data_IF_811657221084
#
_entry.id   IF_811657221084
#
_cell.length_a   1.000
_cell.length_b   1.000
_cell.length_c   1.000
_cell.angle_alpha   90.00
_cell.angle_beta   90.00
_cell.angle_gamma   90.00
#
_symmetry.space_group_name_H-M   'P 1'
#
loop_
_entity.id
_entity.type
_entity.pdbx_description
1 polymer ?
#
# COMPACT_ATOMS: atom_id res chain seq x y z
N UNK A 1 0.78 -39.20 15.54
CA UNK A 1 2.00 -39.00 14.35
C UNK A 1 2.51 -38.01 14.38
N UNK A 2 3.77 -37.68 14.34
CA UNK A 2 4.65 -36.23 14.04
C UNK A 2 4.18 -35.34 12.69
N UNK A 3 3.49 -34.26 12.45
CA UNK A 3 3.16 -33.45 11.06
C UNK A 3 4.57 -33.94 10.03
N UNK A 4 4.72 -34.74 8.82
CA UNK A 4 5.03 -34.18 8.26
C UNK A 4 4.91 -33.14 7.27
N UNK A 5 5.84 -32.27 7.25
CA UNK A 5 6.27 -31.18 6.32
C UNK A 5 6.11 -31.62 4.67
N UNK A 6 5.29 -30.90 3.94
CA UNK A 6 5.39 -30.89 2.39
C UNK A 6 6.75 -30.57 2.09
N UNK A 7 6.85 -30.87 1.04
CA UNK A 7 8.04 -30.30 -0.21
C UNK A 7 7.99 -28.53 -0.52
N UNK A 8 8.73 -27.76 0.27
CA UNK A 8 8.61 -26.20 0.20
C UNK A 8 8.64 -25.94 -1.61
N UNK A 9 9.05 -26.66 -2.47
CA UNK A 9 9.40 -26.58 -3.72
C UNK A 9 8.49 -27.42 -4.61
N UNK A 10 7.87 -28.12 -4.29
CA UNK A 10 6.07 -28.17 -4.62
C UNK A 10 5.62 -27.39 -4.65
N UNK A 11 5.11 -27.07 -5.89
CA UNK A 11 4.35 -25.74 -6.48
C UNK A 11 3.27 -26.38 -7.26
N UNK A 12 2.22 -27.78 -6.97
CA UNK A 12 1.35 -28.26 -8.00
C UNK A 12 0.54 -27.67 -7.16
N UNK A 13 -0.69 -26.97 -8.15
CA UNK A 13 -1.88 -26.15 -7.19
C UNK A 13 -1.69 -25.21 -6.31
N UNK A 14 -0.56 -24.60 -6.71
CA UNK A 14 0.46 -23.35 -5.60
C UNK A 14 0.17 -21.90 -6.59
N UNK A 15 0.14 -20.53 -6.63
CA UNK A 15 -0.27 -20.49 -5.23
C UNK A 15 -2.00 -20.56 -4.97
N UNK A 16 -2.25 -21.10 -3.81
CA UNK A 16 -3.79 -21.35 -3.85
C UNK A 16 -4.63 -20.17 -3.66
N UNK A 17 -4.23 -18.83 -4.02
CA UNK A 17 -5.10 -17.78 -3.35
C UNK A 17 -5.39 -17.12 -5.00
N UNK A 18 -5.29 -17.50 -6.08
CA UNK A 18 -5.23 -17.46 -7.32
C UNK A 18 -6.23 -15.32 -7.39
N UNK A 19 -7.49 -16.43 -7.71
CA UNK A 19 -8.63 -15.74 -7.84
C UNK A 19 -8.88 -14.42 -6.99
N UNK A 20 -8.84 -14.72 -6.10
CA UNK A 20 -8.72 -13.23 -4.81
C UNK A 20 -7.98 -12.78 -5.01
N UNK A 21 -6.67 -13.01 -5.70
CA UNK A 21 -5.55 -11.91 -5.83
C UNK A 21 -5.64 -10.65 -6.98
N UNK A 22 -5.63 -9.27 -6.02
CA UNK A 22 -6.15 -8.27 -6.94
C UNK A 22 -5.46 -7.70 -7.71
N UNK A 23 -3.83 -7.97 -8.13
CA UNK A 23 -2.88 -7.38 -8.81
C UNK A 23 -3.08 -7.93 -10.06
N UNK A 24 -3.62 -9.37 -10.06
CA UNK A 24 -4.35 -9.96 -11.84
C UNK A 24 -5.26 -9.71 -12.34
N UNK A 25 -6.22 -9.34 -11.78
CA UNK A 25 -7.45 -8.58 -11.93
C UNK A 25 -7.38 -7.51 -13.09
N UNK A 26 -8.27 -7.43 -13.93
CA UNK A 26 -8.43 -6.44 -14.60
C UNK A 26 -9.56 -5.34 -14.14
N UNK A 27 -9.73 -4.27 -14.41
CA UNK A 27 -10.98 -3.38 -14.63
C UNK A 27 -11.87 -4.28 -15.42
N UNK A 28 -13.40 -3.86 -15.83
CA UNK A 28 -14.68 -4.43 -16.30
C UNK A 28 -14.72 -5.96 -16.57
N UNK A 29 -13.61 -6.30 -15.24
CA UNK A 29 -13.97 -7.72 -15.15
C UNK A 29 -14.76 -8.36 -14.45
N UNK A 30 -15.64 -9.41 -14.42
CA UNK A 30 -16.54 -9.83 -13.30
C UNK A 30 -18.16 -9.45 -14.26
N UNK A 31 -19.14 -9.67 -13.54
CA UNK A 31 -20.42 -9.63 -13.62
C UNK A 31 -20.73 -7.79 -14.74
N UNK A 32 -20.64 -7.89 -15.62
CA UNK A 32 -21.30 -6.51 -16.13
C UNK A 32 -22.12 -5.65 -15.64
N UNK A 33 -22.43 -4.63 -14.55
CA UNK A 33 -23.98 -3.80 -14.73
C UNK A 33 -24.99 -3.75 -15.56
N UNK A 34 -26.18 -4.22 -14.47
CA UNK A 34 -27.13 -4.13 -15.44
C UNK A 34 -27.97 -2.91 -15.58
N UNK A 35 -27.56 -1.80 -15.42
CA UNK A 35 -27.58 -0.53 -15.77
C UNK A 35 -25.96 0.28 -16.07
N UNK A 36 -26.16 0.36 -17.50
CA UNK A 36 -24.98 1.77 -17.76
C UNK A 36 -25.37 2.87 -18.39
N UNK A 37 -24.43 3.49 -18.40
CA UNK A 37 -24.37 5.07 -18.87
C UNK A 37 -24.79 4.73 -20.60
N UNK A 38 -25.99 5.67 -21.24
CA UNK A 38 -26.30 6.17 -22.31
C UNK A 38 -25.22 6.95 -22.96
N UNK A 39 -24.34 7.88 -22.09
CA UNK A 39 -22.91 8.31 -22.88
C UNK A 39 -22.60 9.12 -21.54
N UNK A 40 -21.50 9.98 -21.95
CA UNK A 40 -20.72 11.24 -20.85
C UNK A 40 -20.30 11.84 -21.76
N UNK A 41 -20.57 13.46 -21.26
CA UNK A 41 -20.37 14.91 -21.43
C UNK A 41 -18.83 14.85 -21.85
N UNK A 42 -18.10 14.30 -20.81
CA UNK A 42 -16.32 14.18 -21.26
C UNK A 42 -16.01 12.39 -22.19
N UNK A 43 -15.49 12.33 -23.11
CA UNK A 43 -15.05 11.84 -23.35
C UNK A 43 -13.59 11.13 -22.81
N UNK A 44 -14.21 9.54 -22.35
CA UNK A 44 -12.83 8.78 -21.64
C UNK A 44 -12.78 7.24 -22.70
N UNK A 45 -11.07 6.84 -22.23
CA UNK A 45 -10.68 5.16 -22.95
C UNK A 45 -12.09 4.55 -22.53
N UNK A 46 -12.77 3.63 -23.10
CA UNK A 46 -13.38 2.51 -22.57
C UNK A 46 -12.30 1.49 -22.64
N UNK A 47 -11.37 1.17 -22.09
CA UNK A 47 -10.67 0.20 -21.63
C UNK A 47 -10.29 -0.96 -20.71
N UNK A 48 -10.10 -2.14 -20.50
CA UNK A 48 -10.05 -2.62 -19.44
C UNK A 48 -8.47 -2.24 -18.87
N UNK A 49 -8.27 -1.93 -17.66
CA UNK A 49 -7.10 -1.01 -17.24
C UNK A 49 -6.07 -2.16 -16.34
N UNK A 50 -5.46 -2.45 -15.79
CA UNK A 50 -4.91 -3.37 -14.36
C UNK A 50 -5.97 -2.76 -13.26
N UNK A 51 -6.40 -3.79 -12.58
CA UNK A 51 -7.42 -3.37 -11.50
C UNK A 51 -6.34 -2.81 -10.37
N UNK A 52 -6.77 -1.30 -10.11
CA UNK A 52 -6.01 -0.36 -8.68
C UNK A 52 -6.80 -1.57 -7.59
N UNK A 53 -5.48 -1.46 -6.55
CA UNK A 53 -6.11 -1.85 -5.20
C UNK A 53 -5.36 -1.66 -4.03
N UNK A 54 -5.48 -0.92 -3.28
CA UNK A 54 -5.52 0.04 -2.69
C UNK A 54 -5.65 -0.61 -1.22
N UNK A 55 -4.93 -0.89 0.17
CA UNK A 55 -5.47 -0.93 1.39
C UNK A 55 -5.85 -0.43 2.10
N UNK A 56 -7.00 -0.42 2.83
CA UNK A 56 -7.74 0.59 3.77
C UNK A 56 -6.72 1.67 4.53
N UNK A 57 -6.11 1.18 5.05
CA UNK A 57 -4.60 1.80 5.88
C UNK A 57 -4.04 2.69 4.99
N UNK A 58 -3.68 2.75 3.74
CA UNK A 58 -2.82 3.34 2.54
C UNK A 58 -4.06 4.57 2.24
N UNK A 59 -5.49 4.05 1.62
CA UNK A 59 -6.86 4.89 1.11
C UNK A 59 -6.89 5.56 1.97
N UNK A 60 -6.92 5.46 3.70
CA UNK A 60 -7.15 6.22 4.91
C UNK A 60 -6.40 7.04 5.28
N UNK A 61 -5.31 7.02 4.82
CA UNK A 61 -4.19 7.54 5.48
C UNK A 61 -3.96 8.72 5.65
N UNK A 62 -4.23 9.73 6.59
CA UNK A 62 -4.31 11.47 6.88
C UNK A 62 -5.78 11.69 7.00
N UNK A 63 -6.97 10.47 7.03
CA UNK A 63 -8.34 11.41 7.11
C UNK A 63 -8.11 12.03 8.51
N UNK A 64 -9.06 12.47 8.89
CA UNK A 64 -9.87 12.48 10.26
C UNK A 64 -10.09 11.32 10.44
N UNK A 65 -10.29 11.13 11.94
CA UNK A 65 -10.91 9.72 12.66
C UNK A 65 -12.22 9.57 12.58
N UNK A 66 -12.89 11.09 12.66
CA UNK A 66 -14.47 10.93 12.73
C UNK A 66 -14.59 10.19 11.27
N UNK A 67 -14.02 11.06 10.52
CA UNK A 67 -14.60 10.48 8.91
C UNK A 67 -14.35 9.01 8.88
N UNK A 68 -12.90 8.65 9.12
CA UNK A 68 -12.87 7.26 8.83
C UNK A 68 -13.35 6.15 9.72
N UNK A 69 -13.83 6.70 10.59
CA UNK A 69 -15.12 5.88 11.48
C UNK A 69 -16.29 5.87 10.73
N UNK A 70 -17.00 7.11 10.48
CA UNK A 70 -17.83 6.82 9.17
C UNK A 70 -17.54 6.20 8.22
N UNK A 71 -16.60 6.49 7.28
CA UNK A 71 -16.24 5.44 6.38
C UNK A 71 -16.63 3.76 6.73
N UNK A 72 -15.68 3.71 7.36
CA UNK A 72 -15.52 2.08 8.47
C UNK A 72 -16.79 1.20 8.43
N UNK A 73 -17.82 2.53 9.10
CA UNK A 73 -19.58 2.20 10.05
C UNK A 73 -20.16 1.83 8.63
N UNK A 74 -20.50 2.45 7.47
CA UNK A 74 -21.04 2.33 6.28
C UNK A 74 -20.18 2.44 5.31
N UNK A 75 -19.54 1.72 4.98
CA UNK A 75 -18.57 1.66 3.69
C UNK A 75 -18.95 1.89 1.99
N UNK A 76 -20.08 1.10 1.94
CA UNK A 76 -21.13 1.30 0.80
C UNK A 76 -21.91 2.66 0.62
N UNK A 77 -21.81 3.33 1.79
CA UNK A 77 -22.19 4.95 1.03
C UNK A 77 -21.20 5.79 0.71
N UNK A 78 -19.69 5.27 0.93
CA UNK A 78 -18.97 6.11 0.29
C UNK A 78 -18.01 5.29 -0.98
N UNK A 79 -16.94 6.33 -1.81
CA UNK A 79 -16.30 5.59 -2.68
C UNK A 79 -15.37 6.31 -2.88
N UNK A 80 -14.19 5.78 -3.16
CA UNK A 80 -12.68 6.96 -3.47
C UNK A 80 -12.13 7.44 -4.49
N UNK A 81 -12.32 8.38 -4.93
CA UNK A 81 -11.54 8.92 -6.49
C UNK A 81 -10.22 9.23 -6.22
N UNK A 82 -9.34 8.53 -6.38
CA UNK A 82 -7.52 8.67 -7.07
C UNK A 82 -7.69 9.33 -8.04
N UNK A 83 -6.81 10.37 -8.37
CA UNK A 83 -6.49 11.02 -9.66
C UNK A 83 -5.32 10.06 -9.80
N UNK A 84 -5.09 9.60 -11.21
CA UNK A 84 -3.14 9.57 -11.15
C UNK A 84 -2.39 10.19 -10.81
N UNK A 85 -1.52 9.55 -10.10
CA UNK A 85 -0.16 10.45 -9.86
C UNK A 85 -0.25 11.00 -8.44
N UNK A 86 -2.13 10.70 -7.55
CA UNK A 86 -2.62 11.64 -6.17
C UNK A 86 -1.61 12.24 -5.30
N UNK A 87 -1.35 13.36 -4.97
CA UNK A 87 -0.63 13.54 -3.81
C UNK A 87 -0.40 15.29 -3.26
N UNK A 88 0.63 15.54 -2.77
CA UNK A 88 0.08 17.01 -2.12
C UNK A 88 0.71 18.08 -3.71
N UNK A 89 1.80 17.58 -4.25
CA UNK A 89 2.07 18.14 -5.31
C UNK A 89 0.88 18.29 -6.52
N UNK A 90 0.28 17.12 -6.70
CA UNK A 90 -1.30 16.82 -7.79
C UNK A 90 -1.95 18.27 -6.95
N UNK A 91 -2.37 17.89 -6.12
CA UNK A 91 -3.06 18.92 -5.06
C UNK A 91 -3.03 20.39 -5.16
N UNK A 92 -1.86 20.75 -5.17
CA UNK A 92 -1.58 21.98 -5.55
C UNK A 92 -1.65 22.65 -6.80
N UNK A 93 -1.12 21.83 -7.93
CA UNK A 93 -1.12 21.56 -9.40
C UNK A 93 -3.11 21.46 -9.41
N UNK A 94 -3.86 21.07 -8.90
CA UNK A 94 -5.23 21.27 -8.87
C UNK A 94 -6.12 21.35 -7.56
N UNK A 95 -6.41 23.04 -7.23
CA UNK A 95 -6.87 22.86 -6.03
C UNK A 95 -8.35 22.72 -5.91
N UNK A 96 -8.95 22.74 -6.95
CA UNK A 96 -10.34 22.47 -7.34
C UNK A 96 -10.79 21.09 -7.54
N UNK A 97 -9.62 20.17 -7.39
CA UNK A 97 -10.41 18.60 -7.84
C UNK A 97 -11.50 17.83 -7.10
N UNK A 98 -11.65 18.43 -5.90
CA UNK A 98 -12.97 18.09 -5.94
C UNK A 98 -14.62 18.73 -6.79
N UNK A 99 -14.17 19.86 -7.36
CA UNK A 99 -15.22 20.10 -8.57
C UNK A 99 -14.96 19.31 -9.91
N UNK A 100 -13.75 19.31 -9.80
CA UNK A 100 -13.20 19.09 -11.53
C UNK A 100 -13.83 17.23 -11.20
N UNK A 101 -13.54 16.49 -10.36
CA UNK A 101 -13.87 14.76 -10.26
C UNK A 101 -16.03 15.26 -10.18
N UNK A 102 -16.40 16.03 -9.35
CA UNK A 102 -17.71 16.08 -9.40
C UNK A 102 -18.30 16.25 -10.79
N UNK A 103 -18.23 17.56 -11.42
CA UNK A 103 -18.14 17.45 -12.85
C UNK A 103 -17.98 16.57 -13.74
N UNK A 104 -16.99 16.32 -13.61
CA UNK A 104 -17.00 14.66 -14.74
C UNK A 104 -17.74 13.22 -14.02
N UNK A 105 -18.28 13.31 -12.63
CA UNK A 105 -19.19 12.47 -12.61
C UNK A 105 -20.41 13.30 -13.11
N UNK A 106 -20.67 14.35 -12.62
CA UNK A 106 -22.28 15.09 -13.17
C UNK A 106 -22.53 14.53 -14.81
N UNK A 107 -21.37 14.44 -15.67
CA UNK A 107 -21.24 14.47 -16.74
C UNK A 107 -21.85 13.13 -17.73
N UNK A 108 -22.12 12.35 -16.35
CA UNK A 108 -22.88 11.18 -17.29
C UNK A 108 -23.78 10.99 -17.11
N UNK A 109 -24.68 10.59 -18.50
CA UNK A 109 -25.91 10.35 -18.72
C UNK A 109 -26.10 8.81 -17.91
N UNK A 110 -26.77 8.92 -16.88
CA UNK A 110 -26.96 7.94 -16.13
C UNK A 110 -28.11 7.82 -15.52
N UNK A 111 -29.31 6.85 -15.51
CA UNK A 111 -30.47 7.10 -14.87
C UNK A 111 -31.29 7.58 -13.82
N UNK A 112 -29.61 7.55 -12.65
CA UNK A 112 -30.24 7.85 -10.96
C UNK A 112 -28.23 7.68 -10.80
N UNK A 113 -28.01 9.11 -10.53
CA UNK A 113 -26.57 9.05 -9.87
C UNK A 113 -26.82 9.31 -8.39
N UNK A 114 -27.98 9.72 -7.82
CA UNK A 114 -28.08 10.30 -6.55
C UNK A 114 -27.49 11.60 -6.21
N UNK A 115 -27.84 12.49 -4.96
CA UNK A 115 -27.20 13.64 -4.91
C UNK A 115 -25.26 13.93 -4.54
N UNK A 116 -24.60 13.69 -5.61
CA UNK A 116 -23.19 13.36 -5.35
C UNK A 116 -22.54 14.43 -4.84
N UNK A 117 -21.85 13.87 -4.02
CA UNK A 117 -21.17 15.31 -3.01
C UNK A 117 -19.84 14.94 -3.54
N UNK A 118 -18.74 15.09 -3.60
CA UNK A 118 -17.20 15.37 -3.74
C UNK A 118 -16.43 16.33 -2.45
N UNK A 119 -15.23 15.81 -1.90
CA UNK A 119 -14.15 16.66 -0.61
C UNK A 119 -12.86 15.84 -0.43
N UNK A 120 -12.18 17.14 -0.63
CA UNK A 120 -11.00 16.64 -0.35
C UNK A 120 -10.71 15.95 1.49
N UNK A 121 -10.50 14.92 1.81
CA UNK A 121 -10.50 14.73 3.51
C UNK A 121 -9.23 15.69 4.24
N UNK A 122 -9.14 16.29 4.20
CA UNK A 122 -7.64 17.05 4.97
C UNK A 122 -8.82 18.07 5.49
N UNK A 123 -9.21 17.89 6.74
CA UNK A 123 -9.57 19.77 7.30
C UNK A 123 -8.59 20.52 7.90
N UNK A 124 -8.99 21.80 7.18
CA UNK A 124 -8.37 23.07 7.16
C UNK A 124 -7.72 23.37 8.53
N UNK A 125 -6.41 23.16 9.11
CA UNK A 125 -5.83 23.36 10.52
C UNK A 125 -6.28 24.70 10.48
N UNK A 126 -7.14 25.56 10.61
CA UNK A 126 -7.08 26.90 11.14
C UNK A 126 -6.61 27.10 12.29
N UNK A 127 -5.46 27.55 12.15
CA UNK A 127 -4.47 27.76 13.58
C UNK A 127 -5.25 28.85 14.65
N UNK A 128 -4.57 28.53 16.16
CA UNK A 128 -5.59 29.49 17.01
C UNK A 128 -5.14 31.38 16.87
N UNK A 129 -4.16 31.66 16.02
CA UNK A 129 -4.35 32.60 15.85
C UNK A 129 -4.42 33.25 14.33
N UNK A 130 -5.10 32.64 13.06
CA UNK A 130 -5.45 32.79 11.78
C UNK A 130 -4.40 32.57 11.44
N UNK A 131 -3.02 32.37 11.82
CA UNK A 131 -2.09 31.79 10.96
C UNK A 131 -2.01 30.57 10.59
N UNK A 132 -1.81 30.35 9.35
CA UNK A 132 -1.96 28.86 9.11
C UNK A 132 -0.61 28.46 9.79
N UNK A 133 -0.45 27.51 10.85
CA UNK A 133 0.60 26.91 11.50
C UNK A 133 1.29 25.93 10.46
N UNK A 134 1.65 25.91 9.38
CA UNK A 134 2.41 24.98 9.16
C UNK A 134 3.63 24.04 9.85
N UNK A 135 3.31 23.69 10.67
CA UNK A 135 3.65 22.22 11.88
C UNK A 135 4.68 21.97 10.45
N UNK A 136 6.07 22.26 11.30
CA UNK A 136 7.27 21.78 10.88
C UNK A 136 7.65 20.95 9.08
N UNK A 137 7.81 21.82 8.60
CA UNK A 137 7.79 20.84 6.99
C UNK A 137 8.87 20.36 7.01
N UNK A 138 8.49 18.94 7.34
CA UNK A 138 9.43 17.66 6.63
C UNK A 138 9.02 17.98 5.32
N UNK A 139 9.79 18.01 4.47
CA UNK A 139 9.29 18.31 2.96
C UNK A 139 8.04 16.95 2.53
N UNK A 140 6.93 17.07 2.77
CA UNK A 140 5.96 16.10 2.53
C UNK A 140 6.16 15.70 0.87
N UNK A 141 6.39 14.15 0.79
CA UNK A 141 6.90 13.74 -0.60
C UNK A 141 5.91 14.35 -1.47
N UNK A 142 5.97 14.52 -3.01
CA UNK A 142 5.06 15.02 -4.11
C UNK A 142 3.78 14.30 -4.29
N UNK A 143 4.38 12.66 -3.69
CA UNK A 143 3.32 11.64 -3.57
C UNK A 143 2.44 11.23 -2.33
N UNK A 144 2.76 11.93 -1.38
CA UNK A 144 2.60 11.97 0.17
C UNK A 144 0.77 11.38 0.11
N UNK A 145 0.06 10.96 1.45
CA UNK A 145 -0.93 10.79 1.47
C UNK A 145 -1.51 12.18 2.49
N UNK A 146 -2.80 12.46 1.99
CA UNK A 146 -4.06 11.60 1.48
C UNK A 146 -3.87 11.69 0.23
N UNK A 147 -4.28 10.26 -1.07
CA UNK A 147 -4.59 10.50 -1.93
C UNK A 147 -5.72 9.88 -2.52
N UNK A 148 -6.94 9.89 -1.58
CA UNK A 148 -8.18 9.80 -2.98
C UNK A 148 -9.09 11.55 -2.21
N UNK A 149 -9.76 11.33 -2.97
CA UNK A 149 -11.29 12.21 -2.95
C UNK A 149 -11.92 11.35 -2.11
N UNK A 150 -13.25 12.10 -1.70
CA UNK A 150 -14.71 10.97 -1.20
C UNK A 150 -15.50 11.34 -1.92
N UNK A 151 -16.10 10.50 -2.47
CA UNK A 151 -17.46 10.87 -2.96
C UNK A 151 -18.13 10.21 -1.89
N UNK A 152 -19.37 10.58 -2.31
CA UNK A 152 -21.15 10.40 -1.29
C UNK A 152 -21.78 10.78 -1.73
N UNK A 153 -22.83 10.14 -1.59
CA UNK A 153 -24.58 10.36 -2.00
C UNK A 153 -24.96 9.79 -3.62
N UNK A 154 -23.93 8.78 -3.64
CA UNK A 154 -24.26 8.28 -5.34
C UNK A 154 -25.36 7.28 -4.87
N UNK A 155 -25.81 6.75 -6.10
CA UNK A 155 -26.63 5.60 -6.38
C UNK A 155 -25.80 4.20 -6.22
N UNK A 156 -26.53 3.11 -5.41
CA UNK A 156 -25.62 1.69 -5.64
C UNK A 156 -25.97 1.58 -6.78
N UNK A 157 -26.38 1.86 -7.86
CA UNK A 157 -26.05 1.07 -9.68
C UNK A 157 -24.84 2.03 -10.24
N UNK A 158 -24.99 3.45 -9.87
CA UNK A 158 -23.51 4.34 -10.22
C UNK A 158 -22.09 3.77 -10.01
N UNK A 159 -22.75 3.64 -8.45
CA UNK A 159 -20.97 3.46 -7.85
C UNK A 159 -20.54 1.68 -8.50
N UNK A 160 -21.81 1.04 -8.53
CA UNK A 160 -21.12 -0.32 -9.37
C UNK A 160 -20.84 -0.37 -10.67
N UNK A 161 -20.94 0.63 -11.99
CA UNK A 161 -20.45 1.06 -12.88
C UNK A 161 -19.48 1.49 -13.20
N UNK A 162 -19.33 2.66 -12.06
CA UNK A 162 -17.72 3.12 -11.61
C UNK A 162 -16.97 2.48 -11.30
N UNK A 163 -17.01 1.67 -10.45
CA UNK A 163 -16.55 0.05 -9.52
C UNK A 163 -16.02 -0.78 -10.86
N UNK A 164 -16.87 -1.23 -11.56
CA UNK A 164 -16.84 -2.08 -12.49
C UNK A 164 -15.32 -1.08 -14.06
N UNK A 165 -15.76 -0.32 -14.16
CA UNK A 165 -15.46 0.15 -15.24
C UNK A 165 -13.91 0.83 -14.46
N UNK A 166 -13.77 1.21 -13.13
CA UNK A 166 -12.52 1.64 -12.57
C UNK A 166 -11.59 2.92 -12.70
N UNK A 167 -11.09 2.66 -14.31
CA UNK A 167 -10.06 3.63 -14.15
C UNK A 167 -10.92 4.51 -15.81
N UNK A 168 -10.56 5.84 -15.83
CA UNK A 168 -11.55 6.75 -16.56
C UNK A 168 -10.06 7.48 -17.28
N UNK A 169 -9.19 7.31 -18.13
CA UNK A 169 -8.31 8.03 -18.88
C UNK A 169 -9.08 9.20 -19.78
N UNK A 170 -9.07 10.13 -19.00
CA UNK A 170 -9.81 11.61 -19.69
C UNK A 170 -8.45 12.17 -20.86
N UNK A 171 -8.86 12.86 -22.09
CA UNK A 171 -7.69 13.74 -22.57
C UNK A 171 -7.44 14.69 -21.79
N UNK A 172 -6.16 15.39 -22.08
CA UNK A 172 -5.49 16.32 -21.79
C UNK A 172 -5.82 17.03 -20.50
N UNK A 173 -6.27 15.52 -19.58
CA UNK A 173 -6.55 16.62 -17.98
C UNK A 173 -6.01 15.71 -16.54
N UNK A 174 -7.08 14.66 -16.57
CA UNK A 174 -6.72 13.73 -15.64
C UNK A 174 -7.62 12.00 -15.52
N UNK A 175 -6.64 11.58 -15.05
CA UNK A 175 -6.93 10.09 -15.29
C UNK A 175 -7.81 9.69 -13.78
N UNK A 176 -9.09 9.19 -13.53
CA UNK A 176 -9.20 8.49 -12.66
C UNK A 176 -9.90 7.10 -12.03
N UNK A 177 -9.44 7.02 -10.83
CA UNK A 177 -9.56 5.23 -10.18
C UNK A 177 -10.47 5.54 -9.38
N UNK A 178 -11.21 4.25 -9.65
CA UNK A 178 -12.41 4.24 -8.13
C UNK A 178 -12.19 3.29 -7.64
N UNK A 179 -12.21 3.32 -6.11
CA UNK A 179 -11.81 1.93 -5.21
C UNK A 179 -12.82 2.48 -4.01
N UNK A 180 -13.60 0.98 -3.85
CA UNK A 180 -14.38 0.85 -2.71
C UNK A 180 -13.79 1.12 -1.70
N UNK A 181 -14.63 1.83 -0.41
CA UNK A 181 -13.80 1.86 1.06
C UNK A 181 -14.01 0.17 1.35
N UNK A 182 -13.05 -0.22 1.85
CA UNK A 182 -13.22 -1.32 2.59
C UNK A 182 -12.32 -1.80 3.98
N UNK A 183 -12.75 -1.88 5.03
CA UNK A 183 -12.13 -1.65 6.10
C UNK A 183 -11.46 -3.29 6.24
N UNK A 184 -11.65 -3.96 5.12
CA UNK A 184 -10.85 -5.48 5.48
C UNK A 184 -9.78 -5.52 4.57
N UNK A 185 -9.72 -4.71 3.81
CA UNK A 185 -8.40 -4.16 2.92
C UNK A 185 -7.55 -4.35 3.00
N UNK A 186 -6.87 -5.45 3.34
CA UNK A 186 -5.35 -5.32 3.78
C UNK A 186 -4.12 -5.75 2.56
N UNK A 187 -2.85 -4.89 3.02
CA UNK A 187 -2.02 -4.97 1.90
C UNK A 187 -1.54 -6.89 1.72
N UNK A 188 -1.49 -7.45 0.47
CA UNK A 188 -1.16 -8.96 -0.02
C UNK A 188 0.49 -8.51 -0.05
N UNK A 189 1.12 -7.22 -0.21
CA UNK A 189 2.63 -7.12 -0.14
C UNK A 189 3.11 -7.47 1.03
N UNK A 190 3.79 -8.13 1.67
CA UNK A 190 4.23 -8.67 2.81
C UNK A 190 5.75 -8.06 3.16
N UNK A 191 6.65 -8.01 2.03
CA UNK A 191 8.20 -7.78 1.97
C UNK A 191 8.58 -7.49 0.87
N UNK A 192 9.79 -6.84 0.85
CA UNK A 192 10.82 -6.65 -0.34
C UNK A 192 12.33 -7.25 0.10
N UNK A 193 12.99 -8.34 -0.09
CA UNK A 193 14.32 -8.46 -0.28
C UNK A 193 15.04 -8.40 -1.42
N UNK A 194 16.12 -7.93 -0.48
CA UNK A 194 17.44 -7.36 -1.66
C UNK A 194 18.38 -8.62 -1.62
N UNK A 195 19.70 -8.45 -2.67
CA UNK A 195 20.84 -9.13 -1.87
C UNK A 195 21.28 -9.73 -3.44
N UNK A 196 22.49 -10.38 -3.16
CA UNK A 196 23.58 -10.69 -4.84
C UNK A 196 22.84 -11.38 -5.50
N UNK A 197 21.56 -12.49 -4.82
CA UNK A 197 20.80 -13.70 -5.27
C UNK A 197 19.83 -13.04 -6.09
N UNK A 198 19.34 -12.23 -5.62
CA UNK A 198 18.14 -11.30 -6.61
C UNK A 198 18.78 -11.19 -8.26
N UNK A 199 17.58 -12.32 -9.17
CA UNK A 199 17.85 -11.82 -10.53
C UNK A 199 16.42 -12.71 -10.97
N UNK A 200 16.20 -11.93 -12.29
CA UNK A 200 15.41 -12.97 -12.91
C UNK A 200 15.32 -13.86 -13.49
N UNK A 201 15.82 -14.89 -12.03
CA UNK A 201 15.59 -15.81 -12.69
C UNK A 201 14.69 -17.22 -12.09
N UNK A 202 13.79 -17.91 -12.44
CA UNK A 202 12.44 -18.44 -12.60
C UNK A 202 12.88 -19.80 -11.56
N UNK A 203 14.26 -20.34 -11.38
CA UNK A 203 14.77 -21.45 -10.53
C UNK A 203 15.21 -20.71 -8.86
N UNK A 204 15.99 -19.77 -9.33
CA UNK A 204 16.23 -18.92 -8.26
C UNK A 204 14.86 -18.58 -7.29
N UNK A 205 13.77 -17.47 -7.98
CA UNK A 205 12.83 -17.48 -7.74
C UNK A 205 11.97 -18.63 -6.72
N UNK A 206 12.25 -19.65 -7.19
CA UNK A 206 11.33 -20.88 -6.68
C UNK A 206 11.84 -21.49 -5.56
N UNK A 207 13.49 -21.19 -5.62
CA UNK A 207 14.30 -21.67 -4.56
C UNK A 207 14.13 -20.71 -3.02
N UNK A 208 14.38 -19.35 -3.63
CA UNK A 208 14.50 -18.73 -2.56
C UNK A 208 12.69 -18.48 -1.99
N UNK A 209 11.49 -18.79 -2.72
CA UNK A 209 10.06 -18.60 -2.36
C UNK A 209 10.27 -20.22 -1.40
N UNK A 210 11.00 -21.44 -1.37
CA UNK A 210 10.77 -22.75 -1.17
C UNK A 210 11.52 -22.35 0.39
N UNK A 211 12.86 -22.06 0.47
CA UNK A 211 13.49 -21.40 1.52
C UNK A 211 12.85 -20.13 2.59
N UNK A 212 12.45 -19.37 1.81
CA UNK A 212 10.81 -18.19 2.20
C UNK A 212 9.99 -19.50 3.15
N UNK A 213 9.63 -19.98 2.64
CA UNK A 213 8.59 -21.40 3.01
C UNK A 213 9.33 -21.63 4.38
N UNK A 214 10.49 -22.21 4.42
CA UNK A 214 10.82 -23.64 5.41
C UNK A 214 11.14 -22.30 6.50
N UNK A 215 12.13 -21.23 6.85
CA UNK A 215 12.12 -20.24 7.93
C UNK A 215 10.85 -19.52 8.55
N UNK A 216 9.80 -19.84 7.30
CA UNK A 216 8.47 -19.34 8.00
C UNK A 216 8.01 -20.65 9.22
N UNK A 217 7.65 -22.08 8.31
CA UNK A 217 7.49 -23.22 9.08
C UNK A 217 8.44 -23.24 10.31
N UNK A 218 9.82 -23.01 10.67
CA UNK A 218 10.95 -23.18 12.02
C UNK A 218 10.21 -21.89 12.58
N UNK A 219 9.59 -20.72 12.35
CA UNK A 219 9.60 -19.69 13.01
C UNK A 219 8.75 -20.05 14.34
N UNK A 220 9.11 -20.22 15.67
CA UNK A 220 8.28 -20.56 16.85
C UNK A 220 7.15 -19.44 16.93
N UNK A 221 7.79 -18.22 16.96
CA UNK A 221 6.85 -17.07 17.17
C UNK A 221 5.69 -16.53 16.05
N UNK A 222 6.58 -16.63 15.02
CA UNK A 222 5.08 -16.56 13.88
C UNK A 222 4.18 -17.90 14.09
N UNK A 223 3.89 -18.99 14.38
CA UNK A 223 3.44 -20.26 14.55
C UNK A 223 2.49 -19.94 15.13
N UNK A 224 3.17 -19.60 16.39
CA UNK A 224 1.72 -19.03 17.59
C UNK A 224 0.93 -18.00 16.95
N UNK A 225 1.54 -17.21 16.29
CA UNK A 225 0.30 -15.30 15.70
C UNK A 225 -0.17 -16.64 15.20
N UNK A 226 0.68 -17.05 13.79
CA UNK A 226 -0.75 -17.53 12.91
C UNK A 226 -1.74 -18.63 13.99
N UNK A 227 -1.45 -19.53 14.72
CA UNK A 227 -2.36 -20.27 15.68
C UNK A 227 -3.53 -19.42 16.24
N UNK A 228 -3.35 -18.47 16.95
CA UNK A 228 -4.03 -17.18 17.58
C UNK A 228 -5.06 -16.18 16.73
N UNK A 229 -4.22 -16.06 15.58
CA UNK A 229 -4.97 -15.34 14.29
C UNK A 229 -6.46 -16.44 13.60
N UNK A 230 -6.02 -17.32 13.64
CA UNK A 230 -6.33 -19.13 13.18
C UNK A 230 -8.02 -19.18 14.01
N UNK A 231 -7.40 -19.11 15.31
CA UNK A 231 -7.94 -19.38 16.60
C UNK A 231 -9.43 -18.41 16.77
N UNK A 232 -9.00 -17.11 16.36
CA UNK A 232 -9.94 -16.28 16.50
C UNK A 232 -10.79 -16.23 15.29
N UNK A 233 -10.63 -16.65 14.32
CA UNK A 233 -11.57 -17.13 13.22
C UNK A 233 -12.50 -18.16 13.25
N UNK A 234 -12.09 -18.85 14.61
CA UNK A 234 -12.95 -20.38 14.93
C UNK A 234 -12.04 -21.17 14.10
N UNK A 235 -10.52 -21.54 13.67
CA UNK A 235 -9.94 -22.56 12.86
C UNK A 235 -8.91 -23.02 14.17
N UNK A 236 -9.07 -23.87 14.52
CA UNK A 236 -7.98 -24.95 15.32
C UNK A 236 -7.41 -26.11 14.42
N UNK A 237 -6.11 -26.30 14.97
CA UNK A 237 -5.62 -26.58 14.66
C UNK A 237 -3.91 -26.91 14.94
N UNK A 238 -2.54 -27.69 14.64
CA UNK A 238 -1.35 -27.54 14.71
C UNK A 238 -0.86 -26.27 14.57
N UNK A 239 -0.15 -25.41 14.99
CA UNK A 239 0.81 -23.98 14.66
C UNK A 239 1.41 -24.20 13.65
N UNK A 240 2.28 -25.44 12.90
CA UNK A 240 3.01 -25.65 11.93
C UNK A 240 2.19 -25.56 10.60
N UNK A 241 1.29 -26.72 10.79
CA UNK A 241 0.19 -27.17 9.92
C UNK A 241 -0.51 -26.03 9.31
N UNK A 242 -0.98 -24.74 10.11
CA UNK A 242 -1.66 -23.35 10.07
C UNK A 242 -0.69 -22.75 9.10
N UNK A 243 0.42 -22.69 9.88
CA UNK A 243 1.42 -21.86 9.06
C UNK A 243 1.82 -22.45 7.36
N UNK A 244 1.78 -23.80 7.70
CA UNK A 244 1.91 -24.12 6.06
C UNK A 244 0.70 -23.98 5.45
N UNK A 245 -0.26 -23.78 5.63
CA UNK A 245 -1.51 -23.57 4.87
C UNK A 245 -1.21 -21.73 4.38
N UNK A 246 -0.68 -20.90 5.79
CA UNK A 246 -1.15 -19.62 4.98
C UNK A 246 0.21 -19.40 4.16
N UNK A 247 1.34 -20.28 3.89
CA UNK A 247 2.24 -19.93 2.91
C UNK A 247 2.18 -20.67 1.76
N UNK A 248 0.72 -21.20 1.59
CA UNK A 248 0.36 -22.22 0.05
C UNK A 248 -0.32 -20.53 -0.39
N UNK A 249 -0.43 -19.51 -0.42
CA UNK A 249 -1.07 -18.39 -0.96
C UNK A 249 0.71 -17.43 -1.56
N UNK A 250 1.65 -17.85 -0.87
CA UNK A 250 2.84 -17.10 -1.25
C UNK A 250 3.02 -17.20 -2.62
N UNK A 251 3.48 -15.80 -2.95
CA UNK A 251 4.43 -15.75 -4.66
C UNK A 251 5.20 -14.76 -3.78
N UNK A 252 6.27 -15.03 -4.90
CA UNK A 252 7.65 -14.38 -5.06
C UNK A 252 7.63 -14.00 -6.38
N UNK A 253 7.84 -12.52 -6.78
CA UNK A 253 8.20 -11.88 -7.94
C UNK A 253 9.59 -10.97 -8.05
N UNK A 254 10.34 -11.17 -9.02
CA UNK A 254 11.26 -10.21 -9.32
C UNK A 254 10.76 -8.98 -9.83
N UNK A 255 11.05 -8.14 -8.99
CA UNK A 255 11.03 -6.50 -9.72
C UNK A 255 12.07 -5.74 -9.71
N UNK A 256 12.32 -5.27 -10.81
CA UNK A 256 13.22 -4.00 -10.85
C UNK A 256 13.68 -3.27 -10.05
N UNK A 257 14.37 -2.65 -9.28
CA UNK A 257 14.03 -1.02 -8.67
C UNK A 257 15.40 -0.24 -9.21
N UNK A 258 14.77 0.21 -10.71
CA UNK A 258 15.57 1.92 -11.15
C UNK A 258 15.28 2.91 -10.41
N UNK A 259 16.24 2.93 -9.72
CA UNK A 259 15.75 4.18 -8.84
C UNK A 259 16.94 4.79 -9.15
N UNK A 260 16.93 6.25 -10.09
CA UNK A 260 17.67 7.16 -10.83
C UNK A 260 19.26 7.37 -10.26
N UNK A 261 19.11 7.61 -8.86
CA UNK A 261 20.16 8.20 -8.19
C UNK A 261 20.24 7.21 -6.62
N UNK A 262 19.56 5.96 -6.64
CA UNK A 262 19.79 5.60 -5.28
C UNK A 262 19.80 3.70 -5.93
N UNK A 263 21.29 3.27 -5.30
CA UNK A 263 21.67 1.93 -5.70
C UNK A 263 21.48 0.89 -4.94
N UNK A 264 19.73 0.92 -5.42
CA UNK A 264 18.84 -0.15 -4.64
C UNK A 264 18.41 -0.92 -5.69
N UNK A 265 19.73 -2.15 -6.12
CA UNK A 265 19.06 -3.31 -6.61
C UNK A 265 17.96 -4.14 -6.81
N UNK A 266 17.65 -4.87 -7.66
CA UNK A 266 16.27 -5.52 -7.83
C UNK A 266 15.91 -6.02 -6.67
N UNK A 267 14.72 -6.09 -6.48
CA UNK A 267 14.09 -7.07 -5.16
C UNK A 267 13.67 -7.99 -5.38
N UNK A 268 13.02 -9.37 -4.53
CA UNK A 268 12.28 -10.17 -5.12
C UNK A 268 11.25 -9.75 -3.83
N UNK A 269 9.81 -9.33 -4.30
CA UNK A 269 8.85 -8.92 -3.69
C UNK A 269 7.77 -10.21 -3.25
N UNK A 270 7.64 -10.64 -2.17
CA UNK A 270 6.71 -11.36 -1.51
C UNK A 270 5.94 -11.10 -1.56
N UNK A 271 4.87 -11.87 -1.86
CA UNK A 271 3.37 -11.40 -1.78
C UNK A 271 2.41 -12.34 -1.13
N UNK A 272 0.99 -12.10 -0.58
CA UNK A 272 0.58 -13.37 0.00
C UNK A 272 -0.65 -13.10 0.78
N UNK A 273 -2.00 -13.91 0.64
CA UNK A 273 -3.03 -13.53 1.09
C UNK A 273 -3.13 -12.86 2.47
N UNK A 274 -3.86 -12.16 2.56
CA UNK A 274 -3.80 -11.78 4.30
C UNK A 274 -4.86 -13.20 5.36
N UNK A 275 -4.15 -13.61 6.01
CA UNK A 275 -4.87 -14.37 6.84
C UNK A 275 -6.01 -14.02 7.58
N UNK A 276 -5.98 -12.77 7.74
CA UNK A 276 -7.09 -12.05 8.68
C UNK A 276 -7.36 -10.57 8.42
N UNK A 277 -8.91 -9.78 8.94
CA UNK A 277 -8.73 -8.58 9.05
C UNK A 277 -8.71 -7.43 9.16
N UNK A 278 -7.88 -7.82 10.73
CA UNK A 278 -7.22 -6.57 12.06
C UNK A 278 -6.31 -6.54 11.16
N UNK A 279 -5.96 -5.09 11.05
CA UNK A 279 -4.30 -4.19 10.41
C UNK A 279 -3.39 -4.42 11.81
N UNK A 280 -3.45 -4.74 12.42
CA UNK A 280 -2.53 -4.30 13.74
C UNK A 280 -1.89 -5.77 13.47
N UNK A 281 -2.55 -6.83 13.88
CA UNK A 281 -2.14 -7.97 13.56
C UNK A 281 -1.54 -8.75 12.43
N UNK A 282 -2.07 -7.83 11.43
CA UNK A 282 -1.28 -8.43 9.72
C UNK A 282 -0.22 -7.50 10.20
N UNK A 283 -0.05 -6.03 10.66
CA UNK A 283 1.61 -5.47 10.69
C UNK A 283 2.69 -7.14 11.93
N UNK A 284 1.26 -6.91 12.68
CA UNK A 284 2.98 -7.81 13.54
C UNK A 284 2.98 -9.20 13.05
N UNK A 285 1.88 -9.71 11.85
CA UNK A 285 2.26 -10.73 11.10
C UNK A 285 3.88 -10.42 10.12
N UNK A 286 3.67 -9.77 9.51
CA UNK A 286 4.11 -8.70 8.33
C UNK A 286 5.76 -8.49 8.93
N UNK A 287 5.50 -8.12 10.12
CA UNK A 287 7.17 -7.97 10.76
C UNK A 287 7.64 -8.99 11.24
N UNK A 288 7.23 -9.95 11.69
CA UNK A 288 7.67 -11.33 11.86
C UNK A 288 8.04 -12.15 10.93
N UNK A 289 7.34 -11.89 9.50
CA UNK A 289 7.83 -12.40 8.23
C UNK A 289 9.16 -11.64 7.65
N UNK A 290 9.36 -10.17 8.05
CA UNK A 290 10.43 -9.64 7.37
C UNK A 290 11.59 -9.90 8.25
N UNK A 291 11.19 -10.29 9.83
CA UNK A 291 12.54 -10.32 9.98
C UNK A 291 13.06 -11.87 9.86
N UNK A 292 12.44 -13.01 9.38
CA UNK A 292 13.20 -13.77 8.67
C UNK A 292 14.29 -13.89 8.49
N UNK A 293 15.32 -14.97 8.68
CA UNK A 293 16.62 -14.46 8.21
C UNK A 293 17.22 -15.85 7.19
N UNK A 294 16.57 -15.38 5.69
CA UNK A 294 16.83 -16.38 4.82
C UNK A 294 17.88 -16.53 4.10
N UNK A 295 18.58 -17.82 3.80
CA UNK A 295 19.44 -18.11 2.68
C UNK A 295 18.90 -18.82 1.70
N UNK A 296 19.77 -18.47 0.57
CA UNK A 296 19.77 -19.47 -0.61
C UNK A 296 20.94 -18.96 -1.15
N UNK A 297 21.45 -20.53 -1.08
CA UNK A 297 22.84 -20.82 -1.79
C UNK A 297 24.09 -20.12 -1.21
N UNK A 298 23.82 -20.06 0.24
CA UNK A 298 24.66 -19.52 1.43
C UNK A 298 24.92 -17.95 1.29
N UNK A 299 23.55 -17.43 0.20
CA UNK A 299 23.08 -15.77 0.40
C UNK A 299 22.32 -15.44 1.14
N UNK A 300 22.64 -14.62 2.10
CA UNK A 300 21.28 -13.66 2.42
C UNK A 300 20.49 -12.82 1.80
N UNK A 301 19.12 -13.65 2.11
CA UNK A 301 18.33 -12.17 1.35
C UNK A 301 17.98 -11.33 2.79
N UNK A 302 18.73 -9.51 2.54
CA UNK A 302 18.02 -8.88 3.01
C UNK A 302 16.53 -7.89 3.27
N UNK A 303 16.19 -7.98 4.11
CA UNK A 303 15.04 -7.32 4.25
C UNK A 303 14.78 -5.63 3.80
N UNK A 304 14.09 -5.04 2.83
CA UNK A 304 14.10 -3.95 2.25
C UNK A 304 13.10 -3.08 3.38
N UNK A 305 13.23 -1.80 4.38
CA UNK A 305 12.20 -1.41 5.13
C UNK A 305 11.48 -1.06 4.89
N UNK A 306 11.10 -0.46 2.98
CA UNK A 306 10.34 0.36 2.49
C UNK A 306 9.74 -0.93 1.38
N UNK A 307 8.56 -0.70 1.50
CA UNK A 307 7.77 -1.73 0.04
C UNK A 307 7.74 -0.48 -1.00
N UNK A 308 8.12 -1.13 -2.07
CA UNK A 308 8.04 -0.84 -3.44
C UNK A 308 6.71 -0.34 -4.13
N UNK A 309 6.37 0.56 -4.03
CA UNK A 309 4.35 1.17 -4.39
C UNK A 309 5.06 2.04 -5.56
N UNK A 310 3.95 2.09 -6.54
CA UNK A 310 4.03 2.85 -7.41
C UNK A 310 3.15 4.13 -7.35
N UNK A 311 4.00 5.46 -7.21
CA UNK A 311 3.86 6.55 -6.71
C UNK A 311 2.68 7.33 -7.54
N UNK A 312 2.46 6.86 -8.97
CA UNK A 312 1.43 6.79 -10.02
C UNK A 312 0.04 6.64 -9.41
N UNK A 313 -0.34 4.77 -9.84
CA UNK A 313 -1.54 4.54 -9.99
C UNK A 313 -1.64 3.65 -8.00
N UNK A 314 -0.95 3.50 -7.29
CA UNK A 314 -0.99 3.44 -5.71
C UNK A 314 -1.19 2.10 -5.55
N UNK A 315 -0.32 1.32 -6.57
CA UNK A 315 -0.45 0.12 -6.24
C UNK A 315 0.67 -0.56 -5.41
N UNK A 316 0.73 -1.99 -5.26
CA UNK A 316 2.46 -1.90 -4.31
C UNK A 316 2.83 -3.39 -4.78
N UNK A 317 2.46 -3.56 -5.99
CA UNK A 317 3.44 -4.41 -6.06
C UNK A 317 4.40 -3.81 -7.51
N UNK A 318 4.78 -3.28 -7.81
CA UNK A 318 5.63 -2.48 -8.72
C UNK A 318 5.55 -1.10 -8.63
N UNK A 319 7.16 -1.05 -9.19
CA UNK A 319 7.76 0.95 -8.63
C UNK A 319 7.21 1.63 -10.05
N UNK A 320 7.40 3.04 -9.44
CA UNK A 320 6.48 3.98 -10.46
C UNK A 320 7.10 3.94 -12.13
N UNK A 321 8.73 3.50 -12.34
CA UNK A 321 9.13 3.15 -13.61
C UNK A 321 8.76 2.30 -14.23
N UNK A 322 7.76 1.24 -13.96
CA UNK A 322 7.02 -0.12 -14.30
C UNK A 322 5.91 0.11 -13.99
N UNK A 323 4.94 1.19 -13.88
CA UNK A 323 3.86 1.45 -13.68
C UNK A 323 2.92 0.32 -15.22
N UNK A 324 2.38 -0.35 -15.21
CA UNK A 324 1.58 -0.67 -16.60
C UNK A 324 0.55 0.02 -16.97
N UNK A 325 -0.22 0.92 -16.00
CA UNK A 325 -0.97 1.94 -17.07
C UNK A 325 -0.55 2.67 -18.64
N UNK A 326 0.14 3.04 -18.22
CA UNK A 326 0.98 3.66 -19.60
C UNK A 326 1.17 2.86 -20.87
N UNK A 327 1.21 1.13 -20.84
CA UNK A 327 1.64 0.17 -21.57
C UNK A 327 0.30 -0.43 -22.23
N UNK A 328 -1.15 -0.12 -21.90
CA UNK A 328 -1.93 -0.81 -22.09
C UNK A 328 -2.62 -0.90 -23.22
N UNK A 329 -2.64 0.49 -23.75
CA UNK A 329 -3.30 0.96 -25.00
C UNK A 329 -2.55 2.37 -25.68
N UNK A 330 -2.42 2.37 -26.52
CA UNK A 330 -2.28 3.27 -28.00
C UNK A 330 -3.04 4.76 -27.44
N UNK A 331 -4.67 4.22 -26.67
CA UNK A 331 -5.13 5.64 -26.13
C UNK A 331 -5.31 5.61 -25.08
N UNK A 332 -4.04 5.67 -24.22
CA UNK A 332 -3.57 5.71 -23.20
C UNK A 332 -3.54 7.36 -22.93
N UNK A 333 -4.83 7.94 -22.12
CA UNK A 333 -4.59 10.23 -22.15
C UNK A 333 -3.71 10.64 -20.82
N UNK A 334 -3.11 9.37 -20.07
CA UNK A 334 -2.84 9.37 -19.31
C UNK A 334 -1.10 9.97 -18.95
N UNK A 335 0.00 10.26 -17.98
CA UNK A 335 1.40 10.57 -18.92
C UNK A 335 1.81 9.43 -18.72
N UNK A 336 2.82 9.51 -20.42
CA UNK A 336 3.23 8.24 -20.71
C UNK A 336 4.99 7.89 -20.06
N UNK A 337 5.06 6.81 -20.41
CA UNK A 337 6.55 5.82 -19.74
C UNK A 337 7.32 6.97 -19.56
N UNK A 338 7.77 7.55 -20.13
CA UNK A 338 8.83 8.74 -20.28
C UNK A 338 8.40 10.04 -19.49
N UNK A 339 7.37 10.38 -19.65
CA UNK A 339 6.92 11.60 -19.14
C UNK A 339 7.01 10.92 -17.01
N UNK A 340 6.26 9.68 -16.86
CA UNK A 340 6.21 9.28 -15.42
C UNK A 340 7.77 9.17 -15.17
N UNK A 341 8.89 9.14 -16.06
CA UNK A 341 10.74 8.89 -15.81
C UNK A 341 10.85 9.90 -15.57
N UNK A 342 10.65 11.24 -16.44
CA UNK A 342 11.23 12.25 -16.39
C UNK A 342 10.31 13.40 -15.34
N UNK A 343 9.24 12.46 -14.69
CA UNK A 343 8.93 13.59 -13.15
C UNK A 343 9.53 12.93 -11.90
N UNK A 344 10.20 11.60 -11.98
CA UNK A 344 10.77 11.01 -10.95
C UNK A 344 12.00 11.60 -11.28
N UNK A 345 12.76 11.82 -12.42
CA UNK A 345 13.80 12.64 -12.35
C UNK A 345 13.92 14.18 -11.83
N UNK A 346 12.90 14.79 -11.73
CA UNK A 346 12.57 16.15 -11.53
C UNK A 346 12.01 16.31 -10.45
N UNK A 347 11.47 15.38 -9.40
CA UNK A 347 11.07 15.55 -8.26
C UNK A 347 12.19 15.34 -7.25
N UNK A 348 13.40 14.54 -7.47
CA UNK A 348 14.48 14.23 -6.68
C UNK A 348 14.44 13.47 -5.75
N UNK A 349 15.82 13.15 -5.44
CA UNK A 349 15.53 11.70 -4.44
C UNK A 349 14.84 12.44 -2.90
N UNK A 350 13.81 11.59 -2.48
CA UNK A 350 13.22 12.11 -1.42
C UNK A 350 14.20 12.35 -0.09
N UNK A 351 14.49 13.65 0.08
CA UNK A 351 15.64 14.13 1.24
C UNK A 351 15.68 13.30 2.26
N UNK A 352 16.39 12.02 2.23
CA UNK A 352 16.36 11.46 3.81
C UNK A 352 16.96 12.12 4.68
N UNK A 353 15.87 12.39 5.55
CA UNK A 353 15.88 13.11 7.00
C UNK A 353 16.95 12.84 8.01
N UNK A 354 17.77 11.63 7.60
CA UNK A 354 18.11 10.76 8.54
C UNK A 354 19.69 11.35 8.39
N UNK A 355 20.53 11.78 6.96
CA UNK A 355 21.93 11.99 6.75
C UNK A 355 22.48 13.49 7.11
N UNK A 356 22.29 13.49 8.73
CA UNK A 356 23.05 14.51 9.17
C UNK A 356 24.74 14.20 8.66
N UNK A 357 25.21 14.99 7.56
CA UNK A 357 26.51 14.90 7.11
C UNK A 357 27.34 15.75 8.40
N UNK A 358 27.92 14.91 9.19
CA UNK A 358 29.19 15.44 10.13
C UNK A 358 30.08 15.73 9.17
N UNK A 359 29.49 17.33 8.68
CA UNK A 359 30.83 18.20 8.26
C UNK A 359 31.53 18.20 9.84
N UNK A 360 32.70 17.56 9.59
CA UNK A 360 33.84 18.09 10.50
C UNK A 360 34.27 18.74 10.68
N UNK A 361 33.98 19.62 11.61
CA UNK A 361 34.27 20.34 11.75
C UNK A 361 35.56 20.12 12.92
N UNK A 362 36.47 19.73 12.72
CA UNK A 362 37.82 19.27 13.75
C UNK A 362 37.85 20.60 14.27
N UNK A 363 37.59 21.12 15.38
CA UNK A 363 38.01 22.28 16.31
C UNK A 363 38.84 20.89 17.28
N UNK A 364 40.22 21.56 17.63
CA UNK A 364 41.15 20.93 18.84
C UNK A 364 40.57 21.57 19.72
N UNK A 365 40.45 20.87 21.20
CA UNK A 365 40.79 21.79 22.26
C UNK A 365 39.80 21.96 23.29
N UNK A 366 40.10 21.59 24.40
CA UNK A 366 38.97 21.66 26.15
C UNK A 366 39.14 20.38 26.77
N UNK A 367 40.35 19.97 27.21
CA UNK A 367 40.35 19.10 28.70
C UNK A 367 39.68 20.03 29.94
N UNK A 368 38.70 19.45 30.39
CA UNK A 368 38.99 19.66 31.86
C UNK A 368 38.18 18.56 32.22
N UNK A 369 38.32 17.58 33.31
CA UNK A 369 38.13 17.62 34.59
C UNK A 369 36.41 17.17 34.78
N UNK A 370 36.23 15.90 35.39
CA UNK A 370 36.36 15.13 36.84
C UNK A 370 35.04 15.97 37.48
N UNK A 371 34.15 14.59 37.90
CA UNK A 371 32.84 14.44 38.61
C UNK A 371 31.90 13.75 38.17
N UNK A 372 32.24 12.49 39.55
CA UNK A 372 31.25 12.01 40.34
C UNK A 372 30.12 11.42 40.34
N UNK A 373 29.75 10.41 40.54
CA UNK A 373 29.15 9.49 40.89
C UNK A 373 27.74 9.90 41.27
N UNK A 374 26.41 10.25 41.46
CA UNK A 374 25.56 9.94 42.50
C UNK A 374 24.98 8.51 41.81
N UNK A 375 24.45 7.31 43.03
CA UNK A 375 23.64 6.51 43.01
C UNK A 375 22.22 6.88 43.07
N UNK A 376 21.49 5.97 42.59
CA UNK A 376 20.13 5.64 42.90
C UNK A 376 18.69 6.41 44.07
N UNK A 377 17.60 6.51 43.32
CA UNK A 377 16.66 5.56 44.21
C UNK A 377 15.22 5.83 43.29
N UNK A 378 14.85 4.66 43.02
CA UNK A 378 13.43 3.80 42.29
C UNK A 378 12.70 4.20 43.69
N UNK A 379 11.12 5.20 43.52
CA UNK A 379 10.12 5.38 44.15
C UNK A 379 8.79 3.98 43.47
N UNK A 380 8.60 3.48 44.58
CA UNK A 380 7.40 2.15 44.70
C UNK A 380 5.87 3.05 45.05
N UNK A 381 4.87 3.13 44.14
CA UNK A 381 3.61 3.94 44.47
C UNK A 381 2.87 3.03 45.12
N UNK A 382 2.45 3.19 46.45
CA UNK A 382 1.27 2.12 47.22
C UNK A 382 0.23 2.87 46.55
N UNK A 383 -1.00 2.25 46.42
CA UNK A 383 -2.37 2.10 46.04
C UNK A 383 -2.56 2.53 47.79
N UNK A 384 -3.75 3.50 48.13
CA UNK A 384 -4.67 3.42 49.21
C UNK A 384 -5.96 2.93 48.75
N UNK A 385 -6.58 2.22 49.68
CA UNK A 385 -7.94 1.89 49.75
C UNK A 385 -9.01 2.89 50.29
N UNK A 386 -9.85 2.52 49.49
CA UNK A 386 -11.29 3.55 49.78
C UNK A 386 -11.81 2.39 50.42
N UNK A 387 -12.69 3.18 51.38
CA UNK A 387 -13.85 2.42 52.07
C UNK A 387 -14.98 2.10 51.49
#
# INVERSE_FOLDING_TARGET
MPFELPDPRNTTGLPTADEPFPYNKLACSGETPSVLPTGSATPFTNMAYPQLYVPWNHLTAGFPEDLRKAIANSPDKFMAGLPYGAGPKWYADNPRADLLLKEFLDGFDFPDKGPITVFYPVKEKVGKKGKIIEEGRKRKSAFDKPWPLVVTGISEDFMKYLIWQQTFAIPSCIVWNFVLFDPKALAWVVAAFQGNIVRNDATLIAEALACLKVEAWRSVPLQNLVKRITQAKGKSGNPIKLTVKMTQSWRLTYVETKNLEDDKGPVFLLMGEPIMDDLDLHRALTTHIRNLRVRVNYQQLLNVDKIIGCDWCKNQNHPSHACPFPGVDSAWYGPTADELRLCMMKAGPPNDPGRKRKEGSSKPGGRSKQGKNKDDEWSVVRRGKKH
#
